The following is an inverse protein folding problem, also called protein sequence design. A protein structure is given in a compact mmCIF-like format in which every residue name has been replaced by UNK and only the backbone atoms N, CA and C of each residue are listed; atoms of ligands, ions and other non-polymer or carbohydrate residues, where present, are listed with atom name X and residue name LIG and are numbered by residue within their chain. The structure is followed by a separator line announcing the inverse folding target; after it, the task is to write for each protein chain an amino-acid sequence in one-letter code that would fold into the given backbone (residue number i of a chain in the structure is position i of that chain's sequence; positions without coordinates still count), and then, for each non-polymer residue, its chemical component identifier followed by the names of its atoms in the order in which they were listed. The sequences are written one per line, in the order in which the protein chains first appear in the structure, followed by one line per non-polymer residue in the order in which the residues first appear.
data_IF_910411626539
#
_entry.id   IF_910411626539
#
_cell.length_a   1.000
_cell.length_b   1.000
_cell.length_c   1.000
_cell.angle_alpha   90.00
_cell.angle_beta   90.00
_cell.angle_gamma   90.00
#
_symmetry.space_group_name_H-M   'P 1'
#
loop_
_entity.id
_entity.type
_entity.pdbx_description
1 polymer ?
#
# COMPACT_ATOMS: atom_id res chain seq x y z
N UNK A 1 -4.00 -8.34 -17.89
CA UNK A 1 -2.93 -9.02 -19.04
C UNK A 1 -2.98 -7.99 -20.27
N UNK A 2 -1.67 -8.39 -20.92
CA UNK A 2 -1.60 -7.67 -22.37
C UNK A 2 -3.26 -8.15 -23.26
N UNK A 3 -4.08 -6.83 -23.30
CA UNK A 3 -4.64 -7.06 -24.55
C UNK A 3 -4.96 -6.15 -25.66
N UNK A 4 -4.82 -6.21 -26.90
CA UNK A 4 -4.96 -5.84 -28.27
C UNK A 4 -6.54 -5.18 -28.23
N UNK A 5 -7.47 -5.32 -27.36
CA UNK A 5 -8.57 -4.86 -27.40
C UNK A 5 -9.66 -4.47 -26.24
N UNK A 6 -10.35 -4.44 -25.20
CA UNK A 6 -10.86 -4.49 -24.66
C UNK A 6 -12.14 -3.76 -24.44
N UNK A 7 -13.41 -4.24 -24.48
CA UNK A 7 -14.75 -3.35 -24.27
C UNK A 7 -15.37 -4.11 -23.25
N UNK A 8 -16.11 -3.00 -21.92
CA UNK A 8 -16.54 -3.48 -20.86
C UNK A 8 -18.37 -2.82 -21.01
N UNK A 9 -19.18 -3.31 -20.99
CA UNK A 9 -20.47 -3.21 -20.54
C UNK A 9 -20.87 -3.33 -19.40
N UNK A 10 -20.92 -2.18 -18.53
CA UNK A 10 -21.80 -2.14 -17.12
C UNK A 10 -23.24 -1.43 -17.21
N UNK A 11 -24.33 -1.86 -16.46
CA UNK A 11 -25.68 -1.34 -16.10
C UNK A 11 -25.55 -1.49 -14.53
N UNK A 12 -26.19 0.10 -14.63
CA UNK A 12 -26.52 0.42 -13.11
C UNK A 12 -27.94 -0.06 -12.95
N UNK A 13 -28.52 -0.45 -12.07
CA UNK A 13 -29.98 -1.22 -12.20
C UNK A 13 -30.06 -0.87 -10.83
N UNK A 14 -31.18 0.00 -10.55
CA UNK A 14 -31.92 0.79 -9.72
C UNK A 14 -32.96 -0.46 -8.91
N UNK A 15 -32.30 -0.66 -7.77
CA UNK A 15 -33.30 -1.42 -6.80
C UNK A 15 -33.85 -1.57 -5.30
N UNK A 16 -34.76 -1.99 -4.94
CA UNK A 16 -35.36 -1.48 -3.29
C UNK A 16 -34.72 -2.19 -2.54
N UNK A 17 -33.28 -2.87 -2.89
CA UNK A 17 -32.10 -3.13 -2.15
C UNK A 17 -31.25 -2.11 -1.50
N UNK A 18 -30.50 -2.20 -0.37
CA UNK A 18 -29.63 -0.74 0.16
C UNK A 18 -28.63 -0.66 -1.05
N UNK A 19 -27.99 0.61 -1.38
CA UNK A 19 -27.33 1.27 -2.15
C UNK A 19 -25.76 0.26 -1.75
N UNK A 20 -25.23 -0.29 -3.05
CA UNK A 20 -23.98 -0.85 -2.99
C UNK A 20 -22.77 0.54 -2.25
N UNK A 21 -21.98 0.32 -1.71
CA UNK A 21 -20.80 1.27 -1.82
C UNK A 21 -19.52 0.67 -1.86
N UNK A 22 -18.05 1.69 -1.34
CA UNK A 22 -17.20 1.18 -1.68
C UNK A 22 -16.56 0.03 -0.46
N UNK A 23 -16.25 -0.94 -0.90
CA UNK A 23 -15.39 -1.66 0.18
C UNK A 23 -13.90 -2.40 -1.00
N UNK A 24 -13.13 -2.67 0.11
CA UNK A 24 -11.89 -2.81 -0.04
C UNK A 24 -11.82 -3.57 -1.57
N UNK A 25 -10.84 -2.00 -2.71
CA UNK A 25 -10.57 -2.86 -3.46
C UNK A 25 -11.99 -2.60 -4.58
N UNK A 26 -13.05 -1.52 -4.57
CA UNK A 26 -14.27 -1.53 -5.04
C UNK A 26 -14.18 -1.84 -6.45
N UNK A 27 -15.15 -3.33 -6.90
CA UNK A 27 -15.59 -4.23 -7.84
C UNK A 27 -14.07 -4.89 -8.36
N UNK A 28 -12.88 -4.17 -7.46
CA UNK A 28 -11.39 -5.24 -8.53
C UNK A 28 -12.23 -7.00 -7.90
N UNK A 29 -12.52 -7.23 -6.94
CA UNK A 29 -12.39 -8.79 -6.29
C UNK A 29 -13.60 -9.70 -7.39
N UNK A 30 -14.60 -8.95 -7.27
CA UNK A 30 -15.18 -9.58 -8.66
C UNK A 30 -14.98 -9.63 -10.30
N UNK A 31 -14.22 -8.74 -10.44
CA UNK A 31 -13.97 -8.45 -11.92
C UNK A 31 -12.82 -9.49 -12.35
N UNK A 32 -11.81 -9.47 -11.06
CA UNK A 32 -11.18 -10.84 -11.12
C UNK A 32 -11.70 -11.96 -10.63
N UNK A 33 -11.97 -12.15 -10.16
CA UNK A 33 -13.39 -13.64 -10.07
C UNK A 33 -13.70 -14.40 -11.80
N UNK A 34 -13.93 -13.57 -12.31
CA UNK A 34 -14.55 -13.81 -13.11
C UNK A 34 -13.80 -13.65 -14.24
N UNK A 35 -12.65 -13.09 -14.49
CA UNK A 35 -11.89 -13.09 -15.58
C UNK A 35 -10.60 -14.26 -15.27
N UNK A 36 -10.24 -14.46 -13.95
CA UNK A 36 -9.50 -15.38 -13.71
C UNK A 36 -9.53 -16.97 -13.77
N UNK A 37 -11.67 -17.22 -13.52
CA UNK A 37 -12.40 -18.78 -13.63
C UNK A 37 -12.17 -18.81 -15.41
N UNK A 38 -12.26 -17.76 -16.32
CA UNK A 38 -12.51 -18.03 -17.70
C UNK A 38 -10.92 -18.48 -17.76
N UNK A 39 -10.05 -17.92 -17.01
CA UNK A 39 -8.36 -17.99 -17.53
C UNK A 39 -7.92 -19.85 -16.94
N UNK A 40 -8.50 -19.96 -15.79
CA UNK A 40 -8.30 -21.39 -15.15
C UNK A 40 -8.61 -22.83 -15.97
N UNK A 41 -10.50 -22.08 -16.75
CA UNK A 41 -10.86 -23.22 -17.31
C UNK A 41 -10.10 -23.11 -18.97
N UNK A 42 -9.79 -22.16 -19.48
CA UNK A 42 -8.84 -22.33 -20.38
C UNK A 42 -7.75 -23.43 -20.55
N UNK A 43 -6.69 -22.81 -19.21
CA UNK A 43 -5.63 -23.57 -18.84
C UNK A 43 -5.37 -24.89 -18.97
N UNK A 44 -6.87 -25.17 -18.33
CA UNK A 44 -7.35 -27.13 -18.24
C UNK A 44 -8.00 -27.67 -19.64
N UNK A 45 -8.65 -26.66 -20.74
CA UNK A 45 -9.09 -27.22 -22.14
C UNK A 45 -8.06 -27.06 -22.82
N UNK A 46 -7.10 -26.05 -22.68
CA UNK A 46 -5.71 -26.30 -23.29
C UNK A 46 -4.58 -27.08 -23.20
N UNK A 47 -4.69 -27.82 -21.92
CA UNK A 47 -3.84 -28.79 -21.31
C UNK A 47 -2.36 -28.13 -21.04
N UNK A 48 -2.70 -26.94 -20.18
CA UNK A 48 -1.31 -26.23 -20.09
C UNK A 48 -1.14 -25.51 -18.43
N UNK A 49 -0.34 -25.50 -18.19
CA UNK A 49 0.13 -24.84 -16.87
C UNK A 49 -0.86 -24.00 -16.46
N UNK A 50 -1.39 -23.53 -15.77
CA UNK A 50 -2.03 -22.13 -15.16
C UNK A 50 -1.42 -20.75 -14.96
N UNK A 51 0.12 -21.08 -14.08
CA UNK A 51 1.00 -20.33 -14.34
C UNK A 51 1.69 -19.55 -15.67
N UNK A 52 1.93 -20.45 -16.53
CA UNK A 52 2.55 -20.37 -17.99
C UNK A 52 1.59 -19.48 -18.94
N UNK A 53 0.18 -19.91 -18.84
CA UNK A 53 -0.45 -19.31 -19.39
C UNK A 53 -1.14 -17.99 -19.21
N UNK A 54 -0.66 -17.46 -17.60
CA UNK A 54 -0.87 -16.31 -17.19
C UNK A 54 0.49 -15.14 -17.65
N UNK A 55 1.64 -15.98 -17.70
CA UNK A 55 2.98 -15.41 -17.68
C UNK A 55 3.10 -15.35 -19.42
N UNK A 56 2.81 -16.08 -20.50
CA UNK A 56 2.60 -15.82 -21.76
C UNK A 56 1.47 -14.50 -22.02
N UNK A 57 0.33 -14.41 -21.46
CA UNK A 57 -0.67 -12.63 -21.76
C UNK A 57 -0.42 -12.16 -20.45
N UNK A 58 0.88 -12.05 -19.95
CA UNK A 58 1.51 -10.92 -18.59
C UNK A 58 1.34 -9.43 -19.19
N UNK A 59 0.71 -8.44 -17.95
CA UNK A 59 1.14 -7.41 -18.42
C UNK A 59 2.86 -7.11 -18.35
N UNK A 60 2.98 -5.46 -19.24
CA UNK A 60 4.30 -5.41 -19.32
C UNK A 60 4.57 -4.02 -19.57
N UNK A 61 5.42 -3.48 -19.08
CA UNK A 61 5.59 -1.88 -19.00
C UNK A 61 5.56 -1.90 -20.73
N UNK A 62 4.79 -0.77 -21.21
CA UNK A 62 4.66 0.10 -22.40
C UNK A 62 3.07 -0.41 -22.89
N UNK A 63 3.11 -1.38 -22.36
CA UNK A 63 0.99 -1.67 -22.85
C UNK A 63 0.32 -1.52 -22.04
N UNK A 64 -0.52 -1.10 -23.08
CA UNK A 64 -1.82 -0.32 -22.61
C UNK A 64 -2.41 -1.33 -21.71
N UNK A 65 -3.04 -0.53 -20.16
CA UNK A 65 -3.74 -1.45 -19.60
C UNK A 65 -5.34 -1.71 -19.67
N UNK A 66 -6.58 -2.28 -19.65
CA UNK A 66 -7.64 -2.50 -19.32
C UNK A 66 -8.29 -1.55 -19.38
N UNK A 67 -7.57 -0.60 -18.30
CA UNK A 67 -8.37 0.63 -17.63
C UNK A 67 -8.11 2.13 -18.27
N UNK A 68 -7.05 2.04 -19.58
CA UNK A 68 -6.72 3.07 -20.25
C UNK A 68 -5.43 3.13 -20.24
N UNK A 69 -4.72 3.60 -19.36
CA UNK A 69 -3.36 3.76 -19.23
C UNK A 69 -2.27 2.80 -19.50
N UNK A 70 -1.14 3.21 -19.91
CA UNK A 70 -0.33 2.59 -20.11
C UNK A 70 0.63 2.63 -19.02
N UNK A 71 0.81 0.91 -18.59
CA UNK A 71 2.01 0.35 -17.65
C UNK A 71 2.89 0.95 -17.53
N UNK A 72 3.57 1.41 -16.59
CA UNK A 72 4.89 1.83 -15.91
C UNK A 72 5.54 0.47 -15.57
N UNK A 73 6.69 0.56 -14.64
CA UNK A 73 7.21 -0.73 -14.12
C UNK A 73 6.02 -1.10 -13.64
N UNK A 74 5.80 -2.92 -13.67
CA UNK A 74 5.09 -4.00 -13.25
C UNK A 74 5.56 -5.33 -12.92
N UNK A 75 5.14 -5.46 -11.40
CA UNK A 75 5.25 -6.91 -11.18
C UNK A 75 4.98 -8.00 -11.50
N UNK A 76 4.13 -8.33 -12.37
CA UNK A 76 3.37 -9.60 -12.54
C UNK A 76 3.95 -10.55 -12.79
N UNK A 77 5.42 -10.27 -13.74
CA UNK A 77 5.96 -11.57 -14.30
C UNK A 77 6.28 -12.27 -13.07
N UNK A 78 6.96 -10.82 -12.58
CA UNK A 78 8.07 -11.54 -11.21
C UNK A 78 7.08 -11.95 -10.17
N UNK A 79 5.74 -11.55 -9.59
CA UNK A 79 5.04 -12.24 -8.79
C UNK A 79 4.53 -13.75 -9.40
N UNK A 80 4.31 -13.87 -10.67
CA UNK A 80 4.32 -15.16 -11.05
C UNK A 80 5.20 -16.35 -11.31
N UNK A 81 6.72 -16.03 -11.52
CA UNK A 81 7.95 -16.73 -11.53
C UNK A 81 7.85 -16.99 -10.04
N UNK A 82 7.52 -16.12 -8.88
CA UNK A 82 8.36 -16.73 -7.45
C UNK A 82 6.86 -17.44 -7.23
N UNK A 83 5.53 -17.12 -7.41
CA UNK A 83 4.60 -18.21 -7.31
C UNK A 83 4.89 -19.68 -7.74
N UNK A 84 5.38 -19.38 -9.20
CA UNK A 84 5.67 -21.07 -9.67
C UNK A 84 7.43 -21.65 -9.02
N UNK A 85 7.94 -20.80 -8.63
CA UNK A 85 9.21 -20.99 -7.54
C UNK A 85 8.87 -21.43 -6.37
N UNK A 86 7.77 -21.15 -5.89
CA UNK A 86 7.54 -21.68 -4.55
C UNK A 86 7.16 -22.74 -4.42
N UNK A 87 7.54 -23.52 -3.20
CA UNK A 87 7.17 -24.76 -2.31
C UNK A 87 5.93 -25.22 -2.45
N UNK A 88 5.29 -24.22 -2.05
CA UNK A 88 3.85 -24.24 -1.96
C UNK A 88 3.24 -24.75 -3.45
N UNK A 89 3.45 -24.28 -4.43
CA UNK A 89 3.12 -24.80 -6.12
C UNK A 89 3.52 -26.12 -5.94
N UNK A 90 5.06 -26.58 -5.25
CA UNK A 90 5.64 -27.83 -6.22
C UNK A 90 4.95 -28.84 -5.16
N UNK A 91 4.02 -28.37 -4.38
CA UNK A 91 3.44 -29.27 -3.35
C UNK A 91 2.93 -30.31 -3.56
N UNK A 92 2.82 -31.67 -3.48
CA UNK A 92 1.59 -32.76 -4.03
C UNK A 92 0.61 -32.34 -3.35
N UNK A 93 -0.85 -32.72 -4.21
CA UNK A 93 -2.30 -32.34 -3.56
C UNK A 93 -2.69 -33.97 -3.35
N UNK A 94 -3.38 -34.23 -2.28
CA UNK A 94 -4.38 -35.27 -2.11
C UNK A 94 -5.28 -35.73 -2.44
N UNK A 95 -6.01 -36.67 -2.22
CA UNK A 95 -7.55 -37.22 -2.67
C UNK A 95 -8.32 -36.37 -2.52
N UNK A 96 -9.07 -35.57 -3.03
CA UNK A 96 -10.60 -34.60 -2.85
C UNK A 96 -10.03 -33.25 -2.55
N UNK A 97 -8.74 -33.19 -3.00
CA UNK A 97 -7.51 -31.68 -2.61
C UNK A 97 -7.92 -31.17 -4.17
N UNK A 98 -7.85 -29.86 -4.11
CA UNK A 98 -7.72 -28.76 -5.34
C UNK A 98 -6.25 -27.70 -4.87
N UNK A 99 -6.09 -27.37 -6.17
CA UNK A 99 -5.32 -26.07 -6.19
C UNK A 99 -5.66 -24.35 -6.99
N UNK A 100 -6.37 -23.82 -6.70
CA UNK A 100 -6.62 -22.48 -7.39
C UNK A 100 -5.71 -21.39 -7.16
N UNK A 101 -5.38 -20.91 -8.21
CA UNK A 101 -4.35 -20.20 -8.79
C UNK A 101 -5.19 -18.99 -9.00
N UNK A 102 -5.16 -17.52 -8.56
CA UNK A 102 -5.35 -16.35 -9.44
C UNK A 102 -4.17 -15.20 -9.41
N UNK A 103 -4.58 -13.94 -10.14
CA UNK A 103 -3.55 -12.78 -10.79
C UNK A 103 -4.71 -11.98 -10.58
N UNK A 104 -4.34 -11.00 -9.87
CA UNK A 104 -4.89 -9.63 -9.71
C UNK A 104 -3.68 -8.29 -9.47
N UNK A 105 -4.80 -6.62 -9.67
CA UNK A 105 -3.74 -5.79 -10.33
C UNK A 105 -5.23 -4.81 -8.89
N UNK A 106 -4.84 -3.79 -7.72
CA UNK A 106 -4.84 -2.66 -7.76
C UNK A 106 -4.06 -1.66 -7.93
N UNK A 107 -4.47 -0.27 -8.65
CA UNK A 107 -3.67 1.21 -8.75
C UNK A 107 -4.28 1.67 -7.04
N UNK A 108 -2.71 2.86 -7.25
CA UNK A 108 -3.29 4.25 -6.57
C UNK A 108 -3.83 5.29 -6.97
N UNK A 109 -4.45 5.96 -6.51
CA UNK A 109 -5.23 7.10 -7.00
C UNK A 109 -4.17 8.54 -6.77
N UNK A 110 -3.15 8.03 -5.72
CA UNK A 110 -2.37 9.65 -5.41
C UNK A 110 -3.31 10.71 -5.07
N UNK A 111 -3.79 11.85 -5.63
CA UNK A 111 -4.81 12.91 -5.32
C UNK A 111 -3.78 14.10 -4.53
N UNK A 112 -4.96 15.18 -3.15
CA UNK A 112 -4.40 16.14 -2.82
C UNK A 112 -4.02 15.64 -1.56
N UNK A 113 -3.33 16.18 -0.66
CA UNK A 113 -2.19 16.25 0.28
C UNK A 113 -2.07 17.53 1.18
N UNK A 114 -2.18 17.83 2.13
CA UNK A 114 -1.30 18.77 2.84
C UNK A 114 -0.81 18.08 4.03
N UNK A 115 0.86 18.67 4.38
CA UNK A 115 1.17 17.66 5.62
C UNK A 115 1.82 19.21 6.14
N UNK A 116 2.21 18.66 7.59
CA UNK A 116 2.64 20.16 7.87
C UNK A 116 4.20 19.17 9.13
N UNK A 117 5.25 19.70 9.46
CA UNK A 117 5.97 19.00 10.42
C UNK A 117 6.66 20.24 10.94
N UNK A 118 6.41 19.86 12.24
CA UNK A 118 7.30 20.91 13.58
C UNK A 118 8.65 19.93 14.24
N UNK A 119 9.77 20.79 13.97
CA UNK A 119 10.87 20.71 15.09
C UNK A 119 10.73 21.07 16.34
N UNK A 120 10.32 20.67 17.43
CA UNK A 120 10.21 20.82 18.71
C UNK A 120 12.00 21.20 19.55
N UNK A 121 11.72 21.92 20.24
CA UNK A 121 13.56 22.71 20.96
C UNK A 121 13.67 21.48 21.97
N UNK A 122 12.95 20.25 21.58
CA UNK A 122 13.45 19.47 22.33
C UNK A 122 14.06 17.90 21.33
N UNK A 123 14.12 18.83 20.31
CA UNK A 123 14.74 17.81 19.38
C UNK A 123 13.59 16.86 18.75
N UNK A 124 12.00 16.57 19.32
CA UNK A 124 11.18 15.71 18.60
C UNK A 124 10.65 16.31 17.78
N UNK A 125 10.02 15.21 16.80
CA UNK A 125 9.17 15.65 15.60
C UNK A 125 7.67 15.44 15.85
N UNK A 126 7.04 16.33 15.32
CA UNK A 126 5.44 15.98 15.07
C UNK A 126 5.05 15.96 13.27
N UNK A 127 4.29 15.36 13.19
CA UNK A 127 4.31 15.22 11.69
C UNK A 127 2.93 15.35 11.69
N UNK A 128 1.96 16.22 11.18
CA UNK A 128 0.71 16.52 11.25
C UNK A 128 0.14 15.92 9.82
N UNK A 129 -1.01 15.94 9.82
CA UNK A 129 -1.98 15.04 8.09
C UNK A 129 -3.18 14.74 8.78
N UNK A 130 -4.32 14.49 7.51
CA UNK A 130 -5.29 14.19 8.05
C UNK A 130 -5.96 13.15 7.74
N UNK A 131 -5.32 11.64 7.04
CA UNK A 131 -5.73 11.06 6.92
C UNK A 131 -6.11 10.02 8.24
N UNK A 132 -6.86 9.19 8.43
CA UNK A 132 -7.32 8.19 9.28
C UNK A 132 -6.11 6.88 9.33
N UNK A 133 -5.67 6.77 10.53
CA UNK A 133 -4.65 5.31 10.15
C UNK A 133 -5.55 4.34 9.55
N UNK A 134 -5.74 3.36 8.69
CA UNK A 134 -5.87 2.61 8.14
C UNK A 134 -4.60 1.87 7.41
N UNK A 135 -4.72 0.53 7.97
CA UNK A 135 -3.65 -0.20 7.85
C UNK A 135 -1.69 0.21 7.96
N UNK A 136 -1.81 0.93 9.63
CA UNK A 136 -0.56 1.21 9.69
C UNK A 136 0.08 2.44 8.86
N UNK A 137 -0.79 3.29 8.06
CA UNK A 137 -0.17 3.97 7.34
C UNK A 137 0.64 5.45 8.16
N UNK A 138 0.33 5.57 9.70
CA UNK A 138 0.92 6.32 10.15
C UNK A 138 2.04 6.09 11.08
N UNK A 139 2.57 4.82 10.74
CA UNK A 139 4.09 4.51 11.49
C UNK A 139 4.78 4.48 10.12
N UNK A 140 3.96 4.07 8.95
CA UNK A 140 4.82 4.38 7.71
C UNK A 140 5.07 5.40 7.65
N UNK A 141 4.78 6.58 7.83
CA UNK A 141 4.71 8.28 7.75
C UNK A 141 5.81 8.01 8.76
N UNK A 142 5.75 7.78 9.63
CA UNK A 142 6.84 8.33 10.97
C UNK A 142 8.01 7.63 10.62
N UNK A 143 8.07 6.04 9.79
CA UNK A 143 9.40 5.83 9.22
C UNK A 143 10.15 6.64 7.96
N UNK A 144 8.89 7.22 7.06
CA UNK A 144 9.71 8.06 5.99
C UNK A 144 10.21 9.29 6.47
N UNK A 145 9.73 10.12 7.39
CA UNK A 145 9.76 10.98 8.31
C UNK A 145 11.46 10.77 8.83
N UNK A 146 11.06 9.67 9.30
CA UNK A 146 12.91 9.70 10.47
C UNK A 146 14.00 9.11 9.66
N UNK A 147 13.94 8.67 8.46
CA UNK A 147 14.94 8.22 7.38
C UNK A 147 15.32 9.83 6.89
N UNK A 148 14.23 10.36 6.30
CA UNK A 148 14.64 11.73 5.37
C UNK A 148 15.21 12.63 6.33
N UNK A 149 14.52 12.88 7.78
CA UNK A 149 15.21 13.56 8.49
C UNK A 149 16.65 13.22 9.12
N UNK A 150 16.66 11.65 9.00
CA UNK A 150 18.03 10.89 9.63
C UNK A 150 17.94 10.89 11.42
N UNK A 151 16.82 10.56 11.93
CA UNK A 151 16.76 10.80 13.25
C UNK A 151 16.50 9.87 13.45
N UNK A 152 16.29 8.96 14.43
CA UNK A 152 15.68 7.71 15.33
C UNK A 152 13.93 7.66 15.45
N UNK A 153 13.19 6.94 14.80
CA UNK A 153 11.80 6.42 14.58
C UNK A 153 11.29 7.24 16.02
N UNK A 154 11.79 7.02 17.44
CA UNK A 154 11.39 7.37 18.04
C UNK A 154 10.91 8.98 18.62
N UNK A 155 11.73 9.28 17.59
CA UNK A 155 11.93 11.10 17.58
C UNK A 155 10.50 11.61 16.73
N UNK A 156 10.03 10.83 16.34
CA UNK A 156 8.76 10.95 15.49
C UNK A 156 7.60 10.99 16.26
N UNK A 157 6.40 11.84 16.31
CA UNK A 157 5.18 11.64 16.13
C UNK A 157 3.97 11.96 15.30
N UNK A 158 3.47 11.21 14.61
CA UNK A 158 2.44 11.45 13.92
C UNK A 158 1.29 11.31 14.30
N UNK A 159 0.90 13.24 14.16
CA UNK A 159 -0.63 13.34 14.07
C UNK A 159 -1.68 13.56 13.43
N UNK A 160 -2.54 12.74 13.45
CA UNK A 160 -3.74 12.95 12.41
C UNK A 160 -4.46 14.02 13.07
N UNK A 161 -4.48 15.33 12.85
CA UNK A 161 -5.44 16.47 12.72
C UNK A 161 -6.44 16.72 12.37
N UNK A 162 -7.00 17.61 12.48
CA UNK A 162 -8.85 18.54 12.36
C UNK A 162 -8.63 18.69 10.99
N UNK A 163 -9.66 18.57 10.28
CA UNK A 163 -9.79 18.49 8.69
C UNK A 163 -9.81 20.68 8.46
N UNK A 164 -10.02 20.99 9.81
CA UNK A 164 -10.26 22.32 9.94
C UNK A 164 -8.64 23.60 9.83
N UNK A 165 -7.58 22.27 10.38
CA UNK A 165 -6.54 23.47 11.23
C UNK A 165 -5.62 22.63 9.72
N UNK A 166 -5.57 21.72 8.91
CA UNK A 166 -4.44 21.24 7.93
C UNK A 166 -4.74 21.60 6.89
N UNK A 167 -4.89 21.92 6.50
CA UNK A 167 -5.42 22.18 4.68
C UNK A 167 -6.36 21.01 4.28
N UNK A 168 -6.21 21.00 2.83
CA UNK A 168 -7.52 19.89 2.52
C UNK A 168 -6.51 18.76 2.07
N UNK A 169 -7.19 17.53 2.49
CA UNK A 169 -6.47 15.87 2.04
C UNK A 169 -7.61 14.86 1.64
N UNK A 170 -7.17 15.13 0.68
CA UNK A 170 -8.57 13.91 -0.10
C UNK A 170 -8.40 12.23 1.08
N UNK A 171 -9.81 11.86 0.76
CA UNK A 171 -10.12 10.70 1.27
C UNK A 171 -9.11 9.60 1.76
N UNK A 172 -9.22 9.09 2.72
CA UNK A 172 -8.55 7.33 2.92
C UNK A 172 -8.71 6.40 2.25
N UNK A 173 -8.71 6.44 0.61
CA UNK A 173 -9.13 5.86 -0.05
C UNK A 173 -8.36 5.14 -1.62
N UNK A 174 -8.72 4.35 -2.32
CA UNK A 174 -7.77 4.32 -3.31
C UNK A 174 -6.10 3.85 -2.95
N UNK A 175 -5.76 3.39 -2.06
CA UNK A 175 -4.84 3.28 -1.77
C UNK A 175 -3.56 3.99 -1.63
N UNK A 176 -3.90 5.26 -1.66
CA UNK A 176 -3.07 6.32 -1.52
C UNK A 176 -2.70 7.03 -0.28
N UNK A 177 -3.04 6.69 0.79
CA UNK A 177 -2.06 7.60 2.03
C UNK A 177 -0.85 6.73 1.95
N UNK A 178 0.02 6.26 2.31
CA UNK A 178 1.26 6.04 2.33
C UNK A 178 1.91 6.68 0.65
N UNK A 179 1.21 6.77 0.15
CA UNK A 179 1.61 6.83 -1.26
C UNK A 179 1.81 8.42 -1.25
N UNK A 180 0.89 9.35 -1.22
CA UNK A 180 0.38 10.57 -1.62
C UNK A 180 1.29 11.69 -0.10
N UNK A 181 0.47 10.72 1.08
CA UNK A 181 0.92 11.37 2.42
C UNK A 181 2.46 10.91 2.87
N UNK A 182 2.73 10.25 2.13
CA UNK A 182 4.30 9.72 2.73
C UNK A 182 5.14 10.87 1.48
N UNK A 183 4.78 11.16 0.11
CA UNK A 183 5.37 11.87 -0.79
C UNK A 183 5.42 13.54 0.00
N UNK A 184 4.19 13.85 0.46
CA UNK A 184 3.76 15.13 1.19
C UNK A 184 4.99 15.03 2.21
N UNK A 185 5.04 14.12 3.08
CA UNK A 185 5.43 14.06 4.36
C UNK A 185 7.24 14.09 4.40
N UNK A 186 8.00 13.44 3.00
CA UNK A 186 9.11 13.68 2.42
C UNK A 186 9.28 15.26 2.17
N UNK A 187 8.63 15.60 1.40
CA UNK A 187 8.79 17.23 1.08
C UNK A 187 8.64 17.95 1.91
N UNK A 188 7.92 17.65 3.27
CA UNK A 188 7.81 18.53 4.07
C UNK A 188 8.95 18.66 5.23
N UNK A 189 9.51 17.40 5.49
CA UNK A 189 10.75 17.30 6.00
C UNK A 189 11.96 17.25 5.33
N UNK A 190 12.30 17.58 3.89
CA UNK A 190 13.14 18.53 2.94
C UNK A 190 12.84 20.20 3.12
N UNK A 191 11.87 20.18 3.58
CA UNK A 191 11.59 21.70 3.50
C UNK A 191 11.91 22.56 5.56
N UNK A 192 11.85 21.61 6.02
CA UNK A 192 12.45 21.89 7.30
C UNK A 192 14.09 21.37 7.50
N UNK A 193 14.35 20.52 6.74
CA UNK A 193 15.94 20.75 6.42
C UNK A 193 16.36 22.11 5.86
N UNK A 194 16.14 22.47 5.04
CA UNK A 194 16.67 23.51 4.32
C UNK A 194 16.55 24.66 5.06
N UNK A 195 15.24 24.39 6.76
CA UNK A 195 15.63 25.72 7.01
C UNK A 195 16.83 25.75 7.98
N UNK A 196 16.98 24.17 9.08
CA UNK A 196 17.59 23.71 9.30
C UNK A 196 19.34 24.08 9.19
N UNK A 197 19.44 23.85 7.86
CA UNK A 197 20.29 24.47 7.03
C UNK A 197 20.86 25.78 7.29
N UNK A 198 19.55 26.66 7.33
CA UNK A 198 19.87 27.87 6.96
C UNK A 198 20.06 28.37 8.40
N UNK A 199 19.50 28.07 9.63
CA UNK A 199 19.95 27.97 10.74
C UNK A 199 21.37 27.56 11.31
N UNK A 200 21.36 26.91 10.52
CA UNK A 200 23.03 26.18 11.42
C UNK A 200 24.71 27.27 10.72
N UNK A 201 23.63 27.28 9.40
CA UNK A 201 24.47 28.90 8.65
C UNK A 201 24.60 29.82 9.30
N UNK A 202 23.90 30.65 9.96
CA UNK A 202 23.46 31.73 10.58
C UNK A 202 24.36 31.49 12.14
N UNK A 203 24.14 30.46 12.64
CA UNK A 203 25.05 30.10 13.89
C UNK A 203 26.66 29.75 13.71
N UNK A 204 26.80 29.61 12.45
CA UNK A 204 28.73 29.10 11.90
C UNK A 204 29.03 30.73 11.78
N UNK A 205 28.23 31.85 10.92
CA UNK A 205 28.09 32.77 9.95
C UNK A 205 28.83 32.76 8.81
N UNK A 206 28.25 31.55 8.46
CA UNK A 206 28.38 31.13 6.49
C UNK A 206 27.30 31.24 5.75
N UNK A 207 27.51 31.49 4.39
CA UNK A 207 26.53 31.21 3.28
C UNK A 207 25.72 29.90 3.74
N UNK A 208 24.13 29.34 3.42
CA UNK A 208 23.50 28.39 3.86
C UNK A 208 23.58 27.62 2.29
N UNK A 209 24.37 27.60 1.11
CA UNK A 209 24.69 27.03 0.59
C UNK A 209 26.04 26.03 0.39
N UNK A 210 26.50 26.64 1.63
CA UNK A 210 27.90 25.77 2.07
C UNK A 210 27.29 24.95 3.30
N UNK A 211 26.04 24.37 3.53
CA UNK A 211 25.68 23.34 4.64
C UNK A 211 25.22 22.84 3.77
N UNK A 212 25.47 21.40 4.13
CA UNK A 212 24.49 20.30 3.79
C UNK A 212 24.16 19.85 4.93
N UNK A 213 23.12 18.56 4.73
CA UNK A 213 22.06 17.61 5.65
C UNK A 213 23.06 16.45 5.57
N UNK A 214 23.12 15.52 6.38
CA UNK A 214 24.04 14.61 6.74
C UNK A 214 23.27 13.76 8.17
N UNK A 215 22.76 12.42 7.82
CA UNK A 215 22.57 12.02 9.40
C UNK A 215 21.58 12.51 10.54
N UNK A 216 21.29 13.06 10.32
CA UNK A 216 20.41 14.11 11.12
C UNK A 216 21.02 15.26 11.26
N UNK A 217 22.09 15.95 10.81
CA UNK A 217 22.94 17.11 11.85
C UNK A 217 22.95 18.14 10.40
N UNK A 218 23.31 18.97 10.56
CA UNK A 218 24.02 19.84 9.52
C UNK A 218 25.41 19.87 9.75
N UNK A 219 25.48 19.67 8.40
CA UNK A 219 27.33 19.72 8.15
C UNK A 219 28.09 20.67 7.49
N UNK A 220 28.97 21.84 7.88
CA UNK A 220 29.89 22.80 6.75
C UNK A 220 30.33 21.76 5.83
N UNK A 221 30.29 22.71 3.88
CA UNK A 221 30.57 22.04 3.20
C UNK A 221 31.45 22.91 2.70
N UNK A 222 31.70 22.51 1.06
CA UNK A 222 32.62 23.28 0.50
C UNK A 222 33.92 23.89 0.93
N UNK A 223 34.30 25.02 0.91
CA UNK A 223 35.24 25.87 1.26
C UNK A 223 35.39 25.82 2.90
N UNK A 224 34.49 25.43 3.84
CA UNK A 224 33.96 25.03 5.03
C UNK A 224 33.70 24.03 5.41
N UNK A 225 34.25 22.81 4.27
CA UNK A 225 34.40 21.44 4.89
C UNK A 225 35.53 21.22 6.09
N UNK A 226 34.99 20.92 7.61
CA UNK A 226 35.61 20.86 8.34
C UNK A 226 36.27 21.82 9.58
N UNK A 227 35.75 22.61 8.98
CA UNK A 227 36.20 24.43 10.19
C UNK A 227 34.89 24.83 11.15
N UNK A 228 34.02 23.63 11.32
CA UNK A 228 32.89 23.89 12.06
C UNK A 228 32.74 22.19 12.96
N UNK A 229 32.10 21.66 13.74
CA UNK A 229 31.57 20.89 14.29
C UNK A 229 30.35 20.67 13.37
N UNK A 230 29.66 19.21 13.21
CA UNK A 230 28.32 19.27 12.76
C UNK A 230 27.65 19.65 13.74
N UNK A 231 26.01 20.05 13.95
CA UNK A 231 24.95 20.45 14.01
C UNK A 231 23.71 19.43 13.95
N UNK A 232 23.60 18.72 15.09
CA UNK A 232 22.46 17.81 15.05
C UNK A 232 20.99 18.75 15.00
N UNK A 233 20.00 17.96 14.49
CA UNK A 233 18.73 18.41 14.84
C UNK A 233 18.19 18.93 16.03
N UNK A 234 18.83 18.19 17.10
CA UNK A 234 18.23 18.42 18.60
C UNK A 234 19.31 19.86 18.89
N UNK A 235 19.99 20.04 18.53
CA UNK A 235 21.30 21.17 18.33
C UNK A 235 20.77 22.59 18.37
N UNK A 236 20.27 22.42 16.72
CA UNK A 236 19.97 23.41 15.87
C UNK A 236 17.97 24.02 17.21
N UNK A 237 17.50 22.66 17.00
CA UNK A 237 16.18 23.19 17.63
C UNK A 237 16.35 23.49 19.07
N UNK A 238 17.43 23.64 19.41
CA UNK A 238 16.97 23.89 21.24
C UNK A 238 17.65 25.21 21.35
N UNK A 239 18.32 26.09 19.77
CA UNK A 239 18.45 27.22 19.70
C UNK A 239 17.50 28.02 18.72
N UNK A 240 16.81 27.16 18.25
CA UNK A 240 16.08 28.15 17.45
C UNK A 240 14.94 29.07 17.86
N UNK A 241 14.88 29.51 18.98
CA UNK A 241 14.57 31.26 19.49
C UNK A 241 15.18 31.85 19.07
N UNK A 242 16.58 31.73 19.42
CA UNK A 242 17.42 32.90 19.01
C UNK A 242 18.23 32.71 17.76
N UNK A 243 17.78 32.09 16.86
CA UNK A 243 17.98 31.60 15.31
C UNK A 243 17.13 32.42 14.57
N UNK A 244 15.58 32.57 15.01
CA UNK A 244 14.75 33.07 14.20
C UNK A 244 13.47 32.33 14.14
N UNK A 245 13.08 31.96 15.18
CA UNK A 245 11.87 31.46 15.80
C UNK A 245 11.47 29.98 15.47
N UNK A 246 10.14 28.92 15.30
CA UNK A 246 9.92 28.10 15.60
C UNK A 246 10.69 27.25 14.23
N UNK A 247 10.66 26.10 13.68
CA UNK A 247 11.26 25.49 12.77
C UNK A 247 10.16 24.61 11.99
N UNK A 248 9.57 24.80 10.59
CA UNK A 248 8.35 24.05 10.85
C UNK A 248 8.89 23.52 9.14
N UNK A 249 8.22 22.58 8.60
CA UNK A 249 8.24 22.17 6.95
C UNK A 249 6.26 22.56 6.32
N UNK A 250 6.66 22.19 5.47
CA UNK A 250 5.17 22.17 4.75
C UNK A 250 5.48 21.77 3.40
N UNK A 251 4.28 21.19 2.90
CA UNK A 251 3.84 20.38 1.56
C UNK A 251 2.68 20.31 0.97
N UNK A 252 2.42 20.93 0.24
CA UNK A 252 1.34 20.29 -0.46
C UNK A 252 1.03 19.83 -1.84
N UNK A 253 0.13 18.83 -2.10
CA UNK A 253 0.79 18.28 -3.49
C UNK A 253 -0.51 17.88 -3.88
N UNK A 254 -0.79 17.87 -5.04
CA UNK A 254 -1.91 16.94 -6.04
C UNK A 254 -1.24 15.90 -6.73
N UNK A 255 -0.79 14.39 -6.09
CA UNK A 255 -0.06 13.36 -6.48
C UNK A 255 -0.73 12.96 -7.67
N UNK A 256 0.31 12.66 -8.79
CA UNK A 256 -0.47 11.41 -10.11
C UNK A 256 -0.79 10.18 -8.98
N UNK A 257 -1.27 9.58 -9.68
CA UNK A 257 -1.82 8.18 -8.87
C UNK A 257 -0.50 7.24 -9.60
N UNK A 258 0.34 6.07 -8.83
CA UNK A 258 1.29 5.77 -8.87
C UNK A 258 1.41 4.30 -9.85
N UNK A 259 0.44 4.12 -10.86
CA UNK A 259 0.58 2.76 -11.26
C UNK A 259 -0.26 1.75 -10.67
N UNK A 260 0.03 0.05 -10.48
CA UNK A 260 -0.90 -0.57 -10.17
C UNK A 260 0.45 -1.21 -9.37
N UNK A 261 0.01 -2.34 -8.68
CA UNK A 261 0.49 -2.91 -7.86
C UNK A 261 0.17 -4.53 -8.21
N UNK A 262 0.73 -5.66 -8.47
CA UNK A 262 0.17 -7.03 -9.15
C UNK A 262 0.37 -7.71 -8.05
N UNK A 263 -0.97 -8.58 -7.41
CA UNK A 263 -0.55 -9.87 -6.87
C UNK A 263 -0.94 -11.28 -7.32
N UNK A 264 -0.30 -12.48 -6.34
CA UNK A 264 -0.82 -13.19 -7.28
C UNK A 264 -0.95 -14.09 -6.10
N UNK A 265 -2.37 -15.19 -5.88
CA UNK A 265 -2.69 -16.14 -4.84
C UNK A 265 -2.57 -17.66 -5.14
N UNK A 266 -2.20 -18.41 -4.19
CA UNK A 266 -2.22 -19.74 -4.36
C UNK A 266 -3.19 -20.44 -2.91
N UNK A 267 -4.13 -20.77 -3.07
CA UNK A 267 -4.70 -21.81 -1.92
C UNK A 267 -5.24 -23.49 -2.55
N UNK A 268 -4.55 -24.09 -1.78
CA UNK A 268 -4.98 -25.42 -1.50
C UNK A 268 -6.11 -25.67 -0.70
N UNK A 269 -7.33 -26.53 -1.66
CA UNK A 269 -8.24 -26.61 -0.52
C UNK A 269 -8.74 -28.12 -0.70
N UNK A 270 -9.32 -28.41 0.69
CA UNK A 270 -9.85 -30.20 0.51
C UNK A 270 -11.57 -29.97 0.48
N UNK A 271 -12.06 -31.15 -0.29
CA UNK A 271 -13.62 -31.31 -0.53
C UNK A 271 -13.94 -32.15 0.06
N UNK A 272 -14.96 -32.52 1.14
CA UNK A 272 -15.39 -33.24 1.48
C UNK A 272 -16.23 -33.82 0.54
N UNK A 273 -16.57 -34.88 0.16
CA UNK A 273 -17.17 -35.78 -1.01
C UNK A 273 -18.59 -36.05 -0.50
N UNK A 274 -19.24 -35.93 0.47
CA UNK A 274 -20.12 -36.23 1.31
C UNK A 274 -20.75 -35.26 1.50
N UNK A 275 -20.47 -34.15 2.16
CA UNK A 275 -21.30 -32.95 2.75
C UNK A 275 -20.69 -32.05 1.98
N UNK A 276 -19.89 -31.79 1.41
CA UNK A 276 -19.45 -30.78 -0.07
C UNK A 276 -18.48 -29.88 0.82
N UNK A 277 -18.76 -29.64 2.79
CA UNK A 277 -18.06 -28.99 3.24
C UNK A 277 -16.06 -28.31 2.66
N UNK A 278 -15.77 -27.32 2.44
CA UNK A 278 -14.75 -26.96 2.16
C UNK A 278 -13.61 -26.36 3.29
N UNK A 279 -12.50 -27.10 3.10
CA UNK A 279 -11.43 -26.75 3.83
C UNK A 279 -10.10 -26.03 3.16
N UNK A 280 -9.59 -24.82 3.72
CA UNK A 280 -8.74 -24.24 3.32
C UNK A 280 -7.20 -24.84 4.04
N UNK A 281 -6.51 -25.56 3.05
CA UNK A 281 -5.66 -26.22 3.85
C UNK A 281 -4.21 -25.07 3.74
N UNK A 282 -3.88 -24.67 3.00
CA UNK A 282 -2.74 -23.85 2.49
C UNK A 282 -3.10 -22.69 1.91
N UNK A 283 -2.24 -21.39 2.06
CA UNK A 283 -2.26 -20.10 1.30
C UNK A 283 -1.54 -19.15 1.14
N UNK A 284 -1.17 -18.69 -0.11
CA UNK A 284 0.13 -17.95 -0.21
C UNK A 284 -0.13 -17.05 -0.72
N UNK A 285 0.18 -16.00 -0.58
CA UNK A 285 -0.08 -14.39 -1.12
C UNK A 285 1.40 -13.99 -1.56
N UNK A 286 2.06 -13.55 -2.83
CA UNK A 286 2.98 -13.07 -3.73
C UNK A 286 1.81 -11.59 -3.99
N UNK A 287 3.07 -10.46 -3.43
CA UNK A 287 2.21 -8.99 -3.89
C UNK A 287 3.70 -8.68 -4.09
N UNK A 288 3.13 -7.62 -5.20
CA UNK A 288 4.15 -6.31 -5.57
C UNK A 288 4.25 -5.21 -4.41
N UNK A 289 4.89 -4.72 -3.86
CA UNK A 289 4.73 -3.70 -2.94
C UNK A 289 5.49 -2.38 -2.95
N UNK A 290 6.11 -2.54 -4.43
CA UNK A 290 7.33 -1.28 -4.41
C UNK A 290 8.41 -1.40 -3.61
N UNK A 291 8.47 -0.85 -2.90
CA UNK A 291 9.61 -0.91 -1.75
C UNK A 291 8.34 -0.83 -0.42
N UNK A 292 8.60 -1.90 0.12
CA UNK A 292 7.59 -2.32 1.74
C UNK A 292 8.49 -1.10 2.84
N UNK A 293 7.94 -0.41 2.88
CA UNK A 293 8.49 0.75 4.04
C UNK A 293 8.49 0.13 4.97
N UNK A 294 6.95 -0.56 6.23
CA UNK A 294 7.08 -1.69 6.49
C UNK A 294 6.65 -2.79 6.75
N UNK A 295 7.61 -3.99 6.31
CA UNK A 295 6.99 -5.14 6.00
C UNK A 295 6.05 -5.99 6.49
N UNK A 296 6.26 -5.61 8.25
CA UNK A 296 4.95 -6.32 8.84
C UNK A 296 3.84 -6.08 8.78
N UNK A 297 3.35 -4.64 8.54
CA UNK A 297 1.98 -4.39 8.05
C UNK A 297 1.88 -4.23 6.73
N UNK A 298 2.68 -4.54 5.63
CA UNK A 298 2.62 -5.16 4.05
C UNK A 298 2.00 -6.73 4.66
N UNK A 299 2.50 -7.27 5.22
CA UNK A 299 2.25 -8.74 5.28
C UNK A 299 0.50 -8.72 5.92
N UNK A 300 0.40 -7.90 7.18
CA UNK A 300 -0.90 -8.57 7.55
C UNK A 300 -1.75 -7.53 6.69
N UNK A 301 -1.44 -6.71 5.70
CA UNK A 301 -2.35 -6.07 4.78
C UNK A 301 -2.31 -7.32 3.92
N UNK A 302 -1.64 -8.02 3.13
CA UNK A 302 -1.98 -9.21 2.33
C UNK A 302 -2.72 -10.02 2.91
N UNK A 303 -2.62 -10.75 4.42
CA UNK A 303 -3.04 -11.88 5.37
C UNK A 303 -4.93 -11.24 5.53
N UNK A 304 -4.88 -10.10 5.83
CA UNK A 304 -6.37 -9.40 5.67
C UNK A 304 -6.89 -9.73 4.61
N UNK A 305 -6.59 -8.96 3.43
CA UNK A 305 -6.83 -9.17 2.16
C UNK A 305 -7.11 -10.63 1.66
N UNK A 306 -6.45 -11.65 2.08
CA UNK A 306 -6.85 -13.05 1.83
C UNK A 306 -7.66 -13.44 2.72
N UNK A 307 -7.80 -12.95 3.83
CA UNK A 307 -9.11 -13.38 4.76
C UNK A 307 -10.45 -13.24 4.50
N UNK A 308 -10.38 -11.70 4.29
CA UNK A 308 -11.90 -11.38 3.14
C UNK A 308 -12.24 -11.69 1.94
N UNK A 309 -10.93 -12.76 1.37
CA UNK A 309 -11.53 -13.26 -0.10
C UNK A 309 -11.78 -14.55 -0.05
N UNK A 310 -11.58 -15.40 1.24
CA UNK A 310 -11.83 -16.33 1.52
C UNK A 310 -13.02 -16.00 2.43
N UNK A 311 -13.73 -15.26 3.17
CA UNK A 311 -14.63 -14.84 3.58
C UNK A 311 -15.72 -14.84 2.81
N UNK A 312 -15.81 -14.53 1.57
CA UNK A 312 -16.22 -13.76 0.34
C UNK A 312 -17.07 -15.31 -0.13
N UNK A 313 -15.92 -16.00 -0.71
CA UNK A 313 -15.76 -17.39 -1.42
C UNK A 313 -16.83 -18.82 -0.63
N UNK A 314 -16.96 -18.35 0.93
CA UNK A 314 -17.05 -19.88 1.60
C UNK A 314 -18.26 -19.24 3.02
N UNK A 315 -18.07 -18.08 3.66
CA UNK A 315 -18.91 -18.18 4.78
C UNK A 315 -19.87 -16.47 4.50
N UNK A 316 -19.64 -15.85 3.47
CA UNK A 316 -20.56 -13.89 3.68
C UNK A 316 -21.45 -14.32 2.77
N UNK A 317 -22.30 -14.17 2.98
CA UNK A 317 -23.85 -13.75 2.24
C UNK A 317 -24.50 -13.03 2.72
N UNK A 318 -25.19 -12.20 2.15
CA UNK A 318 -26.65 -10.93 2.23
C UNK A 318 -27.79 -12.36 1.80
N UNK A 319 -28.38 -12.31 2.59
CA UNK A 319 -29.97 -13.51 2.77
C UNK A 319 -30.96 -12.50 3.15
N UNK A 320 -31.61 -12.08 1.53
CA UNK A 320 -32.96 -11.83 1.84
C UNK A 320 -33.74 -12.75 1.86
N UNK A 321 -34.98 -12.14 2.26
CA UNK A 321 -36.34 -12.63 2.55
C UNK A 321 -37.22 -12.29 1.22
N UNK A 322 -38.29 -13.16 1.06
CA UNK A 322 -39.53 -12.74 -0.01
C UNK A 322 -39.85 -11.18 -0.14
N UNK A 323 -40.18 -10.63 1.09
CA UNK A 323 -39.99 -9.57 1.58
C UNK A 323 -39.22 -8.14 1.24
N UNK A 324 -38.03 -8.50 0.89
CA UNK A 324 -36.90 -7.74 0.46
C UNK A 324 -36.04 -7.44 1.64
N UNK A 325 -36.63 -7.89 3.27
CA UNK A 325 -35.28 -7.38 4.37
C UNK A 325 -34.14 -8.83 4.22
N UNK A 326 -33.42 -7.93 4.63
CA UNK A 326 -31.71 -8.59 5.05
C UNK A 326 -32.15 -9.25 6.56
N UNK A 327 -31.95 -10.56 6.28
CA UNK A 327 -32.17 -11.87 6.92
C UNK A 327 -31.34 -12.01 8.31
N UNK A 328 -30.09 -11.63 7.52
CA UNK A 328 -28.48 -11.79 8.68
C UNK A 328 -28.11 -10.63 8.26
N UNK A 329 -28.68 -9.46 9.36
CA UNK A 329 -28.08 -8.25 9.48
C UNK A 329 -27.08 -8.18 10.52
N UNK A 330 -27.12 -9.05 11.63
CA UNK A 330 -26.20 -9.05 12.79
C UNK A 330 -24.98 -9.57 12.92
N UNK A 331 -24.26 -9.42 13.58
CA UNK A 331 -22.66 -10.19 14.00
C UNK A 331 -22.66 -11.49 13.84
N UNK A 332 -23.73 -11.88 14.82
CA UNK A 332 -24.09 -13.79 14.52
C UNK A 332 -24.10 -14.32 13.43
N UNK A 333 -24.91 -13.84 12.47
CA UNK A 333 -25.71 -13.98 11.39
C UNK A 333 -24.51 -13.94 10.06
N UNK A 334 -23.99 -12.90 10.08
CA UNK A 334 -23.47 -12.53 9.00
C UNK A 334 -22.03 -13.03 9.16
N UNK A 335 -21.21 -14.30 8.44
CA UNK A 335 -20.64 -14.61 9.31
C UNK A 335 -18.93 -14.49 8.55
N UNK A 336 -18.23 -13.45 9.21
CA UNK A 336 -16.87 -13.21 9.02
C UNK A 336 -15.93 -14.70 9.11
N UNK A 337 -15.14 -14.88 8.44
CA UNK A 337 -13.97 -15.89 9.33
C UNK A 337 -13.41 -15.62 10.36
N UNK A 338 -13.53 -16.00 11.40
CA UNK A 338 -12.73 -15.88 12.69
C UNK A 338 -10.98 -16.62 12.37
N UNK A 339 -10.29 -16.61 13.35
CA UNK A 339 -9.23 -17.10 13.49
C UNK A 339 -8.95 -18.71 13.25
N UNK A 340 -9.73 -19.12 13.51
CA UNK A 340 -10.04 -20.70 13.56
C UNK A 340 -10.34 -21.68 12.02
N UNK A 341 -11.09 -20.89 11.48
CA UNK A 341 -11.11 -21.04 10.04
C UNK A 341 -10.36 -20.60 8.86
N UNK A 342 -9.60 -19.94 9.45
CA UNK A 342 -8.49 -20.07 8.85
C UNK A 342 -7.14 -20.31 8.57
N UNK A 343 -6.45 -21.31 7.63
CA UNK A 343 -4.94 -21.91 7.81
C UNK A 343 -4.28 -20.59 7.89
N UNK A 344 -2.97 -20.89 8.39
CA UNK A 344 -1.10 -19.38 8.72
C UNK A 344 -1.50 -19.61 6.53
N UNK A 345 -2.09 -17.80 6.74
CA UNK A 345 -1.63 -17.15 5.44
C UNK A 345 0.18 -17.04 5.14
N UNK A 346 0.57 -17.28 4.54
CA UNK A 346 2.12 -17.52 4.10
C UNK A 346 1.83 -15.98 3.13
N UNK A 347 3.00 -14.88 2.78
CA UNK A 347 3.44 -13.76 2.39
C UNK A 347 4.38 -14.04 1.50
N UNK A 348 4.65 -13.32 0.34
CA UNK A 348 5.90 -12.96 -0.33
C UNK A 348 5.76 -11.86 -0.66
N UNK A 349 6.33 -10.72 -0.15
CA UNK A 349 6.68 -9.50 -0.48
C UNK A 349 7.54 -9.29 -1.77
N UNK A 350 7.06 -9.04 -3.17
CA UNK A 350 8.07 -8.63 -4.08
C UNK A 350 8.41 -6.69 -3.90
N UNK A 351 9.05 -6.21 -4.13
CA UNK A 351 9.65 -4.56 -4.24
C UNK A 351 10.27 -4.60 -5.71
N UNK A 352 9.14 -3.87 -6.62
CA UNK A 352 9.29 -3.27 -8.18
C UNK A 352 8.89 -2.23 -7.96
N UNK A 353 10.16 -1.13 -8.10
CA UNK A 353 10.19 0.23 -7.40
C UNK A 353 9.00 0.74 -8.51
N UNK A 354 8.35 2.11 -7.97
CA UNK A 354 7.44 2.77 -8.78
C UNK A 354 8.47 3.96 -9.08
N UNK A 355 8.50 4.52 -10.44
CA UNK A 355 9.74 6.05 -10.53
C UNK A 355 9.00 7.01 -9.99
N UNK A 356 7.54 6.84 -9.90
CA UNK A 356 6.92 8.09 -9.23
C UNK A 356 6.73 8.65 -7.79
N UNK A 357 7.89 7.26 -7.12
CA UNK A 357 7.74 7.41 -5.48
C UNK A 357 8.83 7.52 -5.23
N UNK A 358 9.48 8.50 -4.62
CA UNK A 358 10.87 8.41 -3.55
C UNK A 358 11.09 6.77 -3.31
N UNK A 359 10.07 6.19 -2.75
CA UNK A 359 10.48 4.74 -2.13
C UNK A 359 10.05 3.62 -3.36
N UNK A 360 9.60 3.98 -4.25
CA UNK A 360 9.04 3.30 -5.42
C UNK A 360 7.59 2.82 -4.95
#
# INVERSE_FOLDING_TARGET
YDMAAVETLGWNVLTNRPKEAAYRAPGAPMAIYAVESVVDELSQILNLDPIDVRLKNAARKGRKSSYGPTFDDVGLIETLEAAKAHPHYQAPLGPNQGRGLSAGFWFNFGGNTCVSLNVNTDGTISVIEGNPDIGGSRASISLMAAEELGVPYEKIRTIIADTASLGHNDITDGSRVTFSVGLATIKAAQDAIQKMCGRAAQIWGIDADAVTWEDGAAVPAGENAGKFPPLSLAEIAAVSFETGGPIAGHFEVNADGAGVSFGVHLCDAEVDPETGATKILRYTVFQDAGRAVHPSYVEGQMQGGAAQGIGWALNEEYIYGKDGRLQNSGFLDYRIPVASDLPRIDTVILEIPNPGHPYG
#
